data_IF_896893897155
#
_entry.id   IF_896893897155
#
_cell.length_a   1.000
_cell.length_b   1.000
_cell.length_c   1.000
_cell.angle_alpha   90.00
_cell.angle_beta   90.00
_cell.angle_gamma   90.00
#
_symmetry.space_group_name_H-M   'P 1'
#
loop_
_entity.id
_entity.type
_entity.pdbx_description
1 polymer ?
#
# COMPACT_ATOMS: atom_id res chain seq x y z
N UNK A 1 -8.95 -5.26 0.20
CA UNK A 1 -9.39 -5.42 2.11
C UNK A 1 -8.67 -4.27 2.82
N UNK A 2 -7.27 -4.09 3.01
CA UNK A 2 -6.48 -3.31 3.94
C UNK A 2 -6.76 -2.21 3.21
N UNK A 3 -6.26 -1.18 2.52
CA UNK A 3 -7.20 0.01 2.20
C UNK A 3 -8.33 0.52 2.83
N UNK A 4 -9.21 -0.55 2.41
CA UNK A 4 -11.13 -0.69 3.11
C UNK A 4 -10.92 -0.53 4.69
N UNK A 5 -9.78 -1.44 5.28
CA UNK A 5 -9.89 -1.70 6.81
C UNK A 5 -9.06 -0.59 7.37
N UNK A 6 -8.65 0.49 6.86
CA UNK A 6 -8.22 1.56 7.55
C UNK A 6 -9.13 2.91 7.79
N UNK A 7 -8.82 3.14 9.02
CA UNK A 7 -9.85 4.37 9.68
C UNK A 7 -9.19 5.59 8.97
N UNK A 8 -10.69 6.57 8.64
CA UNK A 8 -10.72 7.53 7.92
C UNK A 8 -9.84 8.33 7.79
N UNK A 9 -9.15 8.81 9.13
CA UNK A 9 -7.69 9.31 9.25
C UNK A 9 -6.90 8.90 8.77
N UNK A 10 -7.09 7.46 8.60
CA UNK A 10 -4.94 7.11 7.43
C UNK A 10 -5.67 7.03 6.42
N UNK A 11 -6.67 6.96 5.76
CA UNK A 11 -7.49 7.24 4.40
C UNK A 11 -6.71 8.24 4.27
N UNK A 12 -7.07 9.59 4.80
CA UNK A 12 -7.14 11.12 4.82
C UNK A 12 -5.61 10.99 4.41
N UNK A 13 -5.04 10.63 5.93
CA UNK A 13 -3.37 11.04 5.58
C UNK A 13 -2.64 10.36 4.20
N UNK A 14 -2.92 9.12 3.92
CA UNK A 14 -2.42 8.65 2.39
C UNK A 14 -2.65 9.29 1.24
N UNK A 15 -4.13 9.59 0.98
CA UNK A 15 -4.30 10.00 0.02
C UNK A 15 -4.76 11.54 -0.04
N UNK A 16 -4.64 12.43 0.99
CA UNK A 16 -5.30 13.61 1.27
C UNK A 16 -6.70 14.05 0.84
N UNK A 17 -7.76 13.11 0.90
CA UNK A 17 -8.86 13.06 0.80
C UNK A 17 -9.67 11.83 1.18
N UNK A 18 -10.88 11.90 1.74
CA UNK A 18 -12.20 10.95 2.57
C UNK A 18 -12.51 10.19 0.93
N UNK A 19 -11.94 8.59 1.15
CA UNK A 19 -11.99 8.26 0.36
C UNK A 19 -13.64 6.93 0.10
N UNK A 20 -14.27 6.96 -0.16
CA UNK A 20 -15.51 5.98 -0.02
C UNK A 20 -15.20 4.46 -0.58
N UNK A 21 -14.28 4.86 -1.77
CA UNK A 21 -14.05 3.72 -2.55
C UNK A 21 -13.09 3.60 -3.65
N UNK A 22 -12.55 2.61 -3.81
CA UNK A 22 -11.26 2.88 -5.06
C UNK A 22 -11.94 2.94 -6.39
N UNK A 23 -11.53 4.35 -7.05
CA UNK A 23 -11.92 4.32 -8.24
C UNK A 23 -10.84 3.53 -9.27
N UNK A 24 -11.28 2.94 -10.25
CA UNK A 24 -10.21 2.50 -11.08
C UNK A 24 -8.91 3.40 -11.36
N UNK A 25 -9.12 4.80 -11.42
CA UNK A 25 -8.49 5.56 -11.99
C UNK A 25 -7.80 5.80 -10.80
N UNK A 26 -7.68 5.28 -9.63
CA UNK A 26 -7.34 5.48 -8.23
C UNK A 26 -6.31 4.38 -7.88
N UNK A 27 -6.68 3.07 -8.50
CA UNK A 27 -6.55 1.75 -7.91
C UNK A 27 -5.10 1.79 -8.93
N UNK A 28 -5.24 2.04 -10.40
CA UNK A 28 -4.49 1.30 -11.28
C UNK A 28 -2.98 2.14 -11.24
N UNK A 29 -2.69 3.15 -10.81
CA UNK A 29 -1.65 3.77 -10.14
C UNK A 29 -0.83 2.91 -8.96
N UNK A 30 -1.78 2.34 -8.23
CA UNK A 30 -1.01 1.55 -7.36
C UNK A 30 -0.81 -0.07 -7.78
N UNK A 31 -1.28 -0.57 -8.50
CA UNK A 31 -1.59 -1.89 -8.74
C UNK A 31 -0.62 -2.18 -10.03
N UNK A 32 -0.32 -1.23 -10.83
CA UNK A 32 0.39 -1.25 -12.33
C UNK A 32 2.06 -1.11 -12.34
N UNK A 33 2.09 -2.12 -11.31
CA UNK A 33 3.85 -2.18 -11.17
C UNK A 33 4.49 -3.18 -11.87
N UNK A 34 5.91 -1.59 -12.17
CA UNK A 34 6.52 -2.42 -13.39
C UNK A 34 8.18 -2.47 -13.06
N UNK A 35 8.33 -2.24 -11.41
CA UNK A 35 9.85 -2.61 -10.93
C UNK A 35 11.08 -1.48 -11.53
N UNK A 36 10.76 -0.47 -12.35
CA UNK A 36 11.71 0.40 -12.38
C UNK A 36 11.25 1.83 -11.94
N UNK A 37 9.91 2.13 -12.56
CA UNK A 37 9.46 3.71 -12.05
C UNK A 37 8.28 3.16 -10.81
N UNK A 38 7.63 1.93 -11.10
CA UNK A 38 6.52 2.08 -9.94
C UNK A 38 7.09 -0.04 -9.25
N UNK A 39 6.93 0.73 -8.04
CA UNK A 39 7.19 -0.71 -7.06
C UNK A 39 6.54 -0.78 -6.31
N UNK A 40 5.91 -1.91 -5.60
CA UNK A 40 5.01 -2.16 -3.81
C UNK A 40 5.74 -3.46 -3.46
N UNK A 41 6.06 -3.16 -2.39
CA UNK A 41 6.26 -4.28 -0.96
C UNK A 41 5.15 -4.77 -0.42
N UNK A 42 4.39 -5.58 -0.22
CA UNK A 42 3.49 -5.96 0.66
C UNK A 42 4.38 -7.16 1.84
N UNK A 43 4.27 -6.28 3.17
CA UNK A 43 4.28 -7.35 4.23
C UNK A 43 2.97 -8.49 4.39
N UNK A 44 3.33 -9.82 4.47
CA UNK A 44 1.92 -10.50 4.04
C UNK A 44 1.60 -11.36 5.58
N UNK A 45 0.98 -11.51 6.61
CA UNK A 45 0.77 -12.86 7.31
C UNK A 45 0.14 -13.79 6.62
N UNK A 46 0.47 -15.35 7.56
CA UNK A 46 -0.07 -16.13 6.53
C UNK A 46 1.01 -17.14 6.09
N UNK A 47 1.49 -18.29 5.96
CA UNK A 47 2.26 -19.27 5.44
C UNK A 47 2.08 -19.14 3.63
N UNK A 48 2.92 -19.70 3.12
CA UNK A 48 2.45 -20.48 1.66
C UNK A 48 2.54 -21.68 1.81
N UNK A 49 1.44 -21.75 2.33
CA UNK A 49 0.86 -23.07 2.35
C UNK A 49 -0.62 -23.40 1.48
N UNK A 50 -0.68 -24.26 0.67
CA UNK A 50 -2.98 -24.43 0.02
C UNK A 50 -3.69 -23.98 0.15
N UNK A 51 -4.07 -24.26 1.69
CA UNK A 51 -4.86 -23.82 2.56
C UNK A 51 -4.67 -22.74 3.19
N UNK A 52 -3.22 -22.25 3.53
CA UNK A 52 -3.04 -20.87 4.04
C UNK A 52 -3.51 -19.77 3.10
N UNK A 53 -4.42 -18.54 3.97
CA UNK A 53 -5.05 -17.99 3.16
C UNK A 53 -4.04 -16.20 3.26
N UNK A 54 -3.21 -15.98 2.41
CA UNK A 54 -2.16 -14.90 2.99
C UNK A 54 -3.21 -13.78 2.88
N UNK A 55 -2.83 -12.73 3.91
CA UNK A 55 -3.01 -11.57 3.79
C UNK A 55 -2.55 -9.98 3.76
N UNK A 56 -2.62 -9.25 3.14
CA UNK A 56 -1.85 -8.36 3.14
C UNK A 56 -1.76 -7.14 4.47
N UNK A 57 -0.86 -7.06 5.57
CA UNK A 57 -0.91 -6.09 6.77
C UNK A 57 -0.41 -4.65 6.40
N UNK A 58 0.68 -4.77 5.49
CA UNK A 58 1.30 -3.84 5.29
C UNK A 58 2.10 -3.50 3.47
N UNK A 59 1.67 -2.43 3.28
CA UNK A 59 2.82 -1.81 1.32
C UNK A 59 3.52 -0.45 1.84
N UNK A 60 4.26 -1.04 1.56
CA UNK A 60 5.39 0.58 0.46
C UNK A 60 5.27 0.79 -1.00
N UNK A 61 5.03 1.54 -1.22
CA UNK A 61 4.91 2.36 -2.50
C UNK A 61 5.82 3.05 -3.08
N UNK A 62 6.93 2.80 -3.84
CA UNK A 62 7.36 3.58 -4.18
C UNK A 62 7.69 4.05 -6.15
N UNK A 63 7.62 5.46 -6.38
CA UNK A 63 6.65 6.16 -7.68
C UNK A 63 7.59 6.76 -7.95
N UNK A 64 8.36 6.52 -8.84
CA UNK A 64 9.79 7.67 -9.13
C UNK A 64 8.76 8.27 -10.41
N UNK A 65 9.63 9.34 -10.53
CA UNK A 65 9.03 10.68 -12.30
C UNK A 65 10.46 10.43 -12.74
N UNK A 66 10.31 9.66 -14.07
CA UNK A 66 11.40 9.55 -14.60
C UNK A 66 12.09 10.67 -15.65
N UNK A 67 11.58 11.85 -15.40
CA UNK A 67 12.01 13.29 -15.56
C UNK A 67 13.13 13.77 -14.85
N UNK A 68 12.67 13.41 -13.71
CA UNK A 68 13.11 14.33 -12.02
C UNK A 68 14.32 13.68 -11.56
N UNK A 69 13.81 11.96 -11.41
CA UNK A 69 14.89 10.85 -10.97
C UNK A 69 14.34 10.62 -9.14
N UNK A 70 13.60 12.04 -8.65
CA UNK A 70 12.77 11.60 -7.99
C UNK A 70 11.73 10.87 -7.45
N UNK A 71 11.65 10.36 -6.43
CA UNK A 71 10.70 9.41 -6.15
C UNK A 71 9.75 9.82 -4.64
N UNK A 72 8.31 9.60 -4.74
CA UNK A 72 7.58 9.47 -3.90
C UNK A 72 7.44 8.44 -3.03
N UNK A 73 7.33 8.28 -1.59
CA UNK A 73 7.68 6.84 -1.07
C UNK A 73 6.55 6.91 0.23
N UNK A 74 5.42 5.88 0.10
CA UNK A 74 4.93 5.87 0.64
C UNK A 74 3.76 4.13 1.63
N UNK A 75 3.60 4.57 2.79
CA UNK A 75 4.12 3.70 3.61
C UNK A 75 2.30 3.61 3.87
N UNK A 76 1.69 2.00 3.82
CA UNK A 76 0.39 1.97 4.57
C UNK A 76 0.53 0.46 5.63
N UNK A 77 -0.04 0.83 7.01
CA UNK A 77 0.09 -0.40 7.69
C UNK A 77 -1.13 -0.56 8.52
N UNK A 78 -1.75 -1.87 8.30
CA UNK A 78 -2.97 -2.14 8.95
C UNK A 78 -3.18 -1.94 10.28
N UNK A 79 -3.89 -1.11 11.11
CA UNK A 79 -3.69 -0.68 12.30
C UNK A 79 -3.52 -1.73 13.76
N UNK A 80 -3.21 -3.21 13.37
CA UNK A 80 -3.06 -3.95 14.73
C UNK A 80 -1.99 -4.86 14.21
N UNK A 81 -1.13 -3.55 13.03
CA UNK A 81 0.43 -4.47 12.82
C UNK A 81 0.85 -3.04 13.01
N UNK A 82 0.95 -1.91 13.20
CA UNK A 82 1.19 -1.00 13.95
C UNK A 82 2.00 -0.86 15.27
N UNK A 83 3.34 0.18 15.19
CA UNK A 83 4.20 0.09 16.07
C UNK A 83 5.43 -1.31 16.25
N UNK A 84 5.26 -2.25 15.50
CA UNK A 84 6.04 -3.34 15.12
C UNK A 84 6.98 -3.21 14.10
N UNK A 85 7.68 -2.08 13.42
CA UNK A 85 8.62 -1.71 12.77
C UNK A 85 8.64 -2.01 11.27
N UNK A 86 7.11 -2.41 10.80
CA UNK A 86 6.97 -2.73 9.91
C UNK A 86 7.32 -1.97 8.38
N UNK A 87 7.00 -0.57 8.65
CA UNK A 87 7.22 0.69 8.13
C UNK A 87 8.56 1.59 8.19
N UNK A 88 8.99 0.93 8.56
CA UNK A 88 10.92 1.85 9.57
C UNK A 88 11.91 1.28 8.56
#
# INVERSE_FOLDING_TARGET
DMIYALPEQDVYTRFFQNLKSFSHRLAMPLAAIDYNDKMAIAAVTGREEPESREEIVAVGHYIRDPQTKFAEVAFTTHHGWQSRGIGT
#
